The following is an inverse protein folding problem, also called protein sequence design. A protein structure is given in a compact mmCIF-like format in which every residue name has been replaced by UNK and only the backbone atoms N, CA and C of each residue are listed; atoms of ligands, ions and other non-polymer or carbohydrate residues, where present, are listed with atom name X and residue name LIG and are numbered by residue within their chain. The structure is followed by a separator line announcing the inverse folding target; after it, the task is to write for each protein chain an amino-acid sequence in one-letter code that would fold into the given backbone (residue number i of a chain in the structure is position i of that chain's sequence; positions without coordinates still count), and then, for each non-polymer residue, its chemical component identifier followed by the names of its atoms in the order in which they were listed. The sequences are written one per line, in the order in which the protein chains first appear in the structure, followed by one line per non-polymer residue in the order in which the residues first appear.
data_IF_852575161346
#
_entry.id   IF_852575161346
#
_cell.length_a   1.000
_cell.length_b   1.000
_cell.length_c   1.000
_cell.angle_alpha   90.00
_cell.angle_beta   90.00
_cell.angle_gamma   90.00
#
_symmetry.space_group_name_H-M   'P 1'
#
loop_
_entity.id
_entity.type
_entity.pdbx_description
1 polymer ?
#
# COMPACT_ATOMS: atom_id res chain seq x y z
N UNK A 1 -6.39 17.48 18.16
CA UNK A 1 -5.27 17.18 17.80
C UNK A 1 -5.01 16.92 16.48
N UNK A 2 -3.78 17.00 16.37
CA UNK A 2 -3.32 15.94 15.12
C UNK A 2 -3.19 14.57 14.99
N UNK A 3 -3.56 13.30 14.47
CA UNK A 3 -2.91 12.34 14.14
C UNK A 3 -2.15 12.32 13.18
N UNK A 4 -1.22 11.61 13.11
CA UNK A 4 -0.56 10.87 12.21
C UNK A 4 -0.34 9.23 12.14
N UNK A 5 -0.15 8.87 10.59
CA UNK A 5 0.12 7.28 10.85
C UNK A 5 1.67 6.48 11.32
N UNK A 6 1.69 6.04 11.77
CA UNK A 6 3.17 5.12 12.01
C UNK A 6 2.77 3.33 12.65
N UNK A 7 3.56 2.36 11.93
CA UNK A 7 2.83 1.27 11.79
C UNK A 7 3.72 0.45 12.56
N UNK A 8 4.71 1.00 12.86
CA UNK A 8 6.07 0.41 13.80
C UNK A 8 6.17 -1.23 13.04
N UNK A 9 6.43 -1.69 12.27
CA UNK A 9 6.21 -2.30 11.65
C UNK A 9 7.76 -3.35 11.83
N UNK A 10 7.80 -4.57 11.84
CA UNK A 10 9.32 -5.24 12.46
C UNK A 10 8.83 -5.84 14.07
N UNK A 11 8.28 -4.95 14.75
CA UNK A 11 7.81 -5.25 16.05
C UNK A 11 6.68 -6.14 16.14
N UNK A 12 6.57 -7.15 17.69
CA UNK A 12 5.76 -8.58 17.47
C UNK A 12 4.67 -8.57 16.53
N UNK A 13 4.62 -9.48 15.31
CA UNK A 13 4.00 -10.01 14.05
C UNK A 13 3.96 -8.51 13.49
N UNK A 14 3.68 -7.66 13.43
CA UNK A 14 3.68 -6.37 12.33
C UNK A 14 4.65 -6.86 10.74
N UNK A 15 4.00 -6.85 10.20
CA UNK A 15 4.84 -7.41 8.66
C UNK A 15 5.30 -6.24 7.64
N UNK A 16 6.31 -5.77 7.29
CA UNK A 16 6.52 -4.36 6.85
C UNK A 16 5.74 -5.35 5.36
N UNK A 17 5.76 -3.88 4.88
CA UNK A 17 4.50 -3.29 3.46
C UNK A 17 3.27 -3.62 4.12
N UNK A 18 2.96 -4.15 4.80
CA UNK A 18 1.38 -4.37 5.38
C UNK A 18 0.83 -3.02 6.53
N UNK A 19 1.21 -3.35 7.43
CA UNK A 19 1.31 -2.30 9.18
C UNK A 19 0.71 -1.03 8.64
N UNK A 20 1.51 -0.48 7.56
CA UNK A 20 1.21 0.93 7.43
C UNK A 20 -0.41 0.96 6.40
N UNK A 21 -0.59 0.26 5.85
CA UNK A 21 -2.22 0.10 5.38
C UNK A 21 -3.46 -0.20 6.22
N UNK A 22 -2.83 -1.33 7.30
CA UNK A 22 -3.44 -2.28 8.19
C UNK A 22 -3.80 -0.67 9.37
N UNK A 23 -2.70 0.35 9.59
CA UNK A 23 -3.13 1.87 10.47
C UNK A 23 -3.92 2.73 9.83
N UNK A 24 -4.11 2.59 8.70
CA UNK A 24 -5.33 3.16 7.81
C UNK A 24 -6.54 2.97 7.91
N UNK A 25 -6.75 1.52 7.97
CA UNK A 25 -7.75 0.57 8.07
C UNK A 25 -8.30 0.53 9.75
N UNK A 26 -7.15 0.90 10.64
CA UNK A 26 -7.73 1.25 11.83
C UNK A 26 -8.45 2.96 12.44
N UNK A 27 -7.66 3.61 11.76
CA UNK A 27 -8.03 5.05 11.77
C UNK A 27 -9.39 4.78 11.44
N UNK A 28 -9.73 4.07 10.32
CA UNK A 28 -11.63 4.00 9.71
C UNK A 28 -11.90 3.41 10.33
N UNK A 29 -11.79 3.08 11.32
CA UNK A 29 -12.66 2.27 12.16
C UNK A 29 -12.64 2.78 13.39
N UNK A 30 -11.90 3.22 13.82
CA UNK A 30 -12.01 4.68 15.13
C UNK A 30 -13.04 5.42 14.53
N UNK A 31 -13.55 5.54 12.92
CA UNK A 31 -14.48 6.98 12.85
C UNK A 31 -13.90 8.00 12.36
N UNK A 32 -12.38 8.11 11.61
CA UNK A 32 -12.07 8.89 10.68
C UNK A 32 -12.56 8.99 9.26
N UNK A 33 -13.00 9.96 8.72
CA UNK A 33 -13.34 10.16 7.00
C UNK A 33 -11.73 9.93 6.20
N UNK A 34 -12.12 9.02 5.07
CA UNK A 34 -11.23 8.94 4.08
C UNK A 34 -10.43 9.66 3.94
N UNK A 35 -10.56 10.57 3.93
CA UNK A 35 -9.54 12.23 3.53
C UNK A 35 -9.04 12.56 4.74
N UNK A 36 -9.21 12.28 6.02
CA UNK A 36 -8.48 12.00 7.15
C UNK A 36 -7.86 11.42 7.68
N UNK A 37 -7.66 10.09 7.06
CA UNK A 37 -6.75 9.08 7.41
C UNK A 37 -5.94 9.07 5.83
N UNK A 38 -6.15 9.79 4.63
CA UNK A 38 -4.79 10.33 3.81
C UNK A 38 -3.88 11.37 4.69
N UNK A 39 -5.02 12.27 4.90
CA UNK A 39 -4.25 13.29 5.71
C UNK A 39 -3.38 13.16 6.47
N UNK A 40 -3.83 11.83 7.23
CA UNK A 40 -2.76 11.75 8.48
C UNK A 40 -1.39 10.75 7.88
N UNK A 41 -1.55 10.28 7.15
CA UNK A 41 -0.61 9.60 6.54
C UNK A 41 0.33 10.00 5.85
N UNK A 42 -0.48 11.33 5.04
CA UNK A 42 0.96 12.29 4.28
C UNK A 42 0.94 13.45 4.93
N UNK A 43 0.12 14.84 4.61
CA UNK A 43 0.53 16.05 5.15
C UNK A 43 0.62 16.08 6.56
N UNK A 44 -0.46 15.38 7.48
CA UNK A 44 0.24 15.45 8.81
C UNK A 44 0.98 14.83 9.45
N UNK A 45 1.65 14.06 9.46
CA UNK A 45 3.21 13.48 9.07
C UNK A 45 4.16 13.76 8.60
N UNK A 46 3.77 14.88 7.47
CA UNK A 46 5.17 15.94 6.91
C UNK A 46 4.81 17.55 7.94
N UNK A 47 3.55 17.80 8.38
CA UNK A 47 3.77 18.81 9.29
C UNK A 47 4.21 18.80 10.29
N UNK A 48 4.53 17.38 11.29
CA UNK A 48 5.01 16.79 12.65
C UNK A 48 6.26 17.03 12.31
N UNK A 49 6.95 16.74 10.82
CA UNK A 49 8.25 16.90 10.61
C UNK A 49 8.85 17.95 10.43
N UNK A 50 7.96 18.81 10.16
CA UNK A 50 8.39 20.04 9.57
C UNK A 50 8.70 20.42 8.37
N UNK A 51 8.62 19.86 7.67
CA UNK A 51 8.63 19.42 6.07
C UNK A 51 7.55 19.54 5.39
N UNK A 52 6.68 20.07 5.65
CA UNK A 52 5.08 20.34 4.79
C UNK A 52 5.44 20.97 3.45
N UNK A 53 6.40 21.53 3.20
CA UNK A 53 7.18 22.65 2.10
C UNK A 53 7.37 21.63 1.17
N UNK A 54 8.15 20.72 1.52
CA UNK A 54 9.17 19.95 0.55
C UNK A 54 8.16 18.29 0.52
N UNK A 55 7.20 17.79 1.21
CA UNK A 55 6.33 16.51 1.04
C UNK A 55 4.59 16.55 2.14
N UNK A 56 4.43 16.04 1.49
CA UNK A 56 2.90 15.54 2.10
C UNK A 56 1.27 15.86 1.26
N UNK A 57 2.16 16.70 0.01
CA UNK A 57 0.54 16.96 -0.55
C UNK A 57 0.96 16.89 -1.80
N UNK A 58 0.04 17.01 -2.87
CA UNK A 58 0.64 17.35 -4.71
C UNK A 58 0.31 18.95 -5.11
N UNK A 59 1.68 19.54 -4.59
CA UNK A 59 1.73 20.95 -5.43
C UNK A 59 2.84 20.80 -6.61
N UNK A 60 2.90 21.96 -7.15
CA UNK A 60 3.95 22.33 -7.72
C UNK A 60 5.26 22.38 -6.84
N UNK A 61 6.14 22.28 -7.09
CA UNK A 61 7.59 22.74 -5.92
C UNK A 61 7.94 21.69 -5.43
N UNK A 62 6.94 21.22 -4.70
CA UNK A 62 7.30 20.06 -4.02
C UNK A 62 7.96 18.72 -4.35
N UNK A 63 8.64 18.06 -3.79
CA UNK A 63 9.00 16.43 -4.64
C UNK A 63 8.15 15.49 -5.01
N UNK A 64 8.49 15.27 -5.85
CA UNK A 64 7.35 14.29 -6.80
C UNK A 64 7.42 12.52 -5.86
N UNK A 65 7.23 12.41 -4.74
CA UNK A 65 6.92 11.28 -3.77
C UNK A 65 5.69 10.82 -4.01
N UNK A 66 4.89 10.05 -5.20
CA UNK A 66 3.88 9.62 -5.13
C UNK A 66 3.88 8.29 -5.52
N UNK A 67 1.94 7.91 -4.72
CA UNK A 67 1.48 6.87 -5.63
C UNK A 67 0.29 6.89 -6.31
N UNK A 68 0.62 5.68 -7.36
CA UNK A 68 -0.75 6.22 -8.21
C UNK A 68 -1.34 4.80 -7.86
N UNK A 69 -2.56 4.45 -7.86
CA UNK A 69 -2.74 3.71 -7.41
C UNK A 69 -4.38 3.38 -8.51
N UNK A 70 -4.58 1.67 -8.57
CA UNK A 70 -5.71 1.70 -9.95
C UNK A 70 -7.21 1.71 -9.82
N UNK A 71 -7.59 2.15 -8.61
CA UNK A 71 -8.92 2.44 -8.18
C UNK A 71 -8.68 3.41 -6.70
N UNK A 72 -10.01 3.60 -6.63
CA UNK A 72 -10.54 4.56 -5.59
C UNK A 72 -9.95 4.47 -3.80
N UNK A 73 -8.90 4.79 -3.46
CA UNK A 73 -8.66 4.27 -2.47
C UNK A 73 -9.29 5.19 -1.11
N UNK A 74 -10.36 6.16 -1.33
CA UNK A 74 -11.46 6.63 -0.71
C UNK A 74 -13.06 5.92 -0.22
N UNK A 75 -12.88 5.09 -1.49
CA UNK A 75 -14.26 3.81 -1.36
C UNK A 75 -13.34 2.81 -0.58
N UNK A 76 -12.36 2.81 -0.90
CA UNK A 76 -11.71 1.24 0.32
C UNK A 76 -10.12 1.36 0.08
N UNK A 77 -9.54 1.72 0.72
CA UNK A 77 -7.97 1.79 1.58
C UNK A 77 -7.61 0.14 1.25
N UNK A 78 -8.27 -1.06 1.36
CA UNK A 78 -7.32 -1.98 0.74
C UNK A 78 -6.64 -2.05 -0.59
N UNK A 79 -7.27 -1.15 -1.89
CA UNK A 79 -6.47 -0.79 -2.82
C UNK A 79 -5.22 0.01 -2.66
N UNK A 80 -4.20 0.41 -1.75
CA UNK A 80 -3.56 0.53 -1.46
C UNK A 80 -2.39 -0.58 -0.96
N UNK A 81 -2.94 -1.53 -0.70
CA UNK A 81 -2.08 -3.13 -1.00
C UNK A 81 -1.14 -3.13 -2.13
N UNK A 82 0.16 -3.45 -1.81
CA UNK A 82 0.84 -3.74 -3.44
C UNK A 82 -0.04 -4.97 -3.92
N UNK A 83 -0.66 -6.12 -3.22
CA UNK A 83 -1.01 -7.06 -3.94
C UNK A 83 -2.03 -7.08 -4.39
N UNK A 84 -3.36 -5.63 -4.17
CA UNK A 84 -4.48 -5.36 -4.11
C UNK A 84 -5.08 -6.55 -3.21
N UNK A 85 -6.63 -6.66 -3.00
CA UNK A 85 -7.67 -7.21 -2.25
C UNK A 85 -8.49 -8.21 -3.30
N UNK A 86 -8.76 -9.22 -2.51
CA UNK A 86 -10.35 -9.75 -3.18
C UNK A 86 -11.52 -9.21 -3.15
N UNK A 87 -11.99 -9.03 -4.24
CA UNK A 87 -13.71 -8.83 -4.19
C UNK A 87 -14.53 -10.07 -4.99
N UNK A 88 -15.81 -10.09 -4.34
CA UNK A 88 -16.79 -11.16 -4.96
C UNK A 88 -17.29 -9.90 -5.84
N UNK A 89 -16.83 -10.19 -7.37
CA UNK A 89 -17.64 -10.06 -8.53
C UNK A 89 -19.30 -10.58 -8.70
N UNK A 90 -19.71 -9.73 -9.57
CA UNK A 90 -21.02 -10.14 -9.66
C UNK A 90 -21.30 -11.84 -10.72
N UNK A 91 -20.52 -11.99 -11.04
CA UNK A 91 -20.37 -13.70 -11.61
C UNK A 91 -20.56 -14.24 -10.68
N UNK A 92 -20.23 -14.05 -9.20
CA UNK A 92 -20.08 -15.10 -7.87
C UNK A 92 -18.98 -15.52 -7.72
N UNK A 93 -17.22 -14.74 -8.43
CA UNK A 93 -16.42 -15.18 -7.97
C UNK A 93 -15.21 -14.19 -7.51
N UNK A 94 -14.19 -14.74 -6.89
CA UNK A 94 -13.54 -14.02 -6.42
C UNK A 94 -12.75 -13.31 -7.10
N UNK A 95 -12.33 -12.50 -7.86
CA UNK A 95 -11.63 -11.10 -8.46
C UNK A 95 -10.15 -10.63 -7.64
N UNK A 96 -9.15 -10.74 -8.15
CA UNK A 96 -8.22 -9.78 -7.03
C UNK A 96 -8.27 -8.37 -7.84
N UNK A 97 -8.30 -7.40 -7.12
CA UNK A 97 -8.86 -6.00 -7.75
C UNK A 97 -7.83 -4.73 -6.71
N UNK A 98 -7.83 -3.69 -7.58
CA UNK A 98 -6.60 -2.47 -6.46
C UNK A 98 -5.21 -3.00 -7.12
N UNK A 99 -4.15 -2.00 -6.08
CA UNK A 99 -3.27 -2.32 -5.63
C UNK A 99 -2.80 -1.44 -6.45
N UNK A 100 -1.09 -0.99 -5.58
CA UNK A 100 -0.21 -0.20 -6.78
C UNK A 100 0.44 -0.48 -8.09
N UNK A 101 -0.30 0.68 -8.75
CA UNK A 101 0.31 0.86 -9.72
C UNK A 101 2.08 0.87 -10.23
N UNK A 102 2.15 2.09 -9.46
CA UNK A 102 3.09 3.00 -9.29
C UNK A 102 3.79 3.50 -8.24
N UNK A 103 5.03 3.29 -7.40
CA UNK A 103 5.42 4.89 -6.59
C UNK A 103 6.38 5.51 -7.45
N UNK A 104 6.12 5.94 -7.03
CA UNK A 104 7.50 7.42 -7.46
C UNK A 104 7.97 8.16 -6.63
N UNK A 105 9.16 7.84 -6.10
CA UNK A 105 10.21 8.63 -5.35
C UNK A 105 11.16 9.55 -5.95
N UNK A 106 11.17 10.79 -5.34
CA UNK A 106 11.80 11.85 -5.47
C UNK A 106 11.87 11.49 -7.30
N UNK A 107 10.64 11.35 -8.39
CA UNK A 107 10.80 12.01 -9.77
C UNK A 107 11.38 10.27 -9.96
N UNK A 108 12.05 9.36 -9.45
CA UNK A 108 11.70 7.79 -10.16
C UNK A 108 10.62 7.27 -9.89
N UNK A 109 10.17 6.32 -11.03
CA UNK A 109 9.00 5.43 -11.22
C UNK A 109 9.29 4.32 -10.88
N UNK A 110 8.73 3.72 -10.17
CA UNK A 110 8.76 2.54 -10.09
C UNK A 110 7.59 1.48 -10.42
N UNK A 111 7.67 0.39 -11.29
CA UNK A 111 6.35 -0.24 -11.89
C UNK A 111 6.13 -1.53 -10.27
N UNK A 112 5.03 -1.51 -9.46
CA UNK A 112 4.70 -1.93 -8.54
C UNK A 112 4.83 -3.71 -8.82
N UNK A 113 3.47 -3.79 -10.49
CA UNK A 113 3.20 -4.84 -10.42
C UNK A 113 4.50 -5.92 -11.02
N UNK A 114 5.54 -4.84 -12.23
CA UNK A 114 6.61 -5.37 -12.63
C UNK A 114 7.57 -6.16 -11.31
N UNK A 115 7.74 -5.49 -10.50
CA UNK A 115 8.48 -5.63 -9.28
C UNK A 115 7.79 -6.77 -8.30
N UNK A 116 6.87 -6.87 -8.49
CA UNK A 116 5.80 -7.96 -7.52
C UNK A 116 6.33 -9.59 -8.31
N UNK A 117 6.39 -8.81 -10.02
CA UNK A 117 6.35 -9.81 -10.58
C UNK A 117 7.57 -10.51 -10.44
N UNK A 118 9.45 -9.92 -10.21
CA UNK A 118 10.20 -9.92 -9.98
C UNK A 118 10.37 -11.34 -8.82
N UNK A 119 9.75 -10.68 -8.01
CA UNK A 119 9.69 -10.91 -6.34
C UNK A 119 9.01 -12.51 -6.58
N UNK A 120 8.10 -12.48 -6.94
CA UNK A 120 7.02 -13.78 -7.57
C UNK A 120 8.34 -14.90 -8.21
N UNK A 121 9.03 -14.70 -8.71
CA UNK A 121 9.86 -15.15 -9.77
C UNK A 121 11.03 -15.98 -9.01
N UNK A 122 11.46 -14.81 -8.34
CA UNK A 122 12.94 -15.02 -7.38
C UNK A 122 12.51 -16.28 -6.31
N UNK A 123 10.72 -16.11 -5.57
CA UNK A 123 10.56 -17.04 -4.57
C UNK A 123 10.52 -18.24 -5.23
N UNK A 124 9.83 -18.22 -6.71
CA UNK A 124 9.28 -19.66 -7.03
C UNK A 124 10.74 -20.30 -7.65
N UNK A 125 11.60 -19.90 -7.77
CA UNK A 125 12.86 -20.01 -8.24
C UNK A 125 13.83 -20.95 -7.21
N UNK A 126 13.81 -20.48 -5.85
CA UNK A 126 14.36 -20.54 -4.87
C UNK A 126 13.32 -21.21 -3.85
N UNK A 127 12.58 -21.72 -4.40
CA UNK A 127 11.50 -22.80 -3.87
C UNK A 127 11.71 -24.06 -4.54
N UNK A 128 12.10 -24.05 -5.79
CA UNK A 128 12.33 -25.11 -6.79
C UNK A 128 13.62 -25.65 -6.21
N UNK A 129 14.55 -24.82 -6.38
CA UNK A 129 16.43 -25.28 -6.06
C UNK A 129 15.83 -25.95 -4.36
N UNK A 130 14.98 -25.46 -3.41
CA UNK A 130 15.03 -26.41 -2.03
C UNK A 130 14.12 -27.46 -2.32
N UNK A 131 13.44 -28.01 -3.24
CA UNK A 131 12.28 -28.50 -3.44
C UNK A 131 11.07 -28.65 -2.19
N UNK A 132 11.15 -27.38 -2.33
CA UNK A 132 9.44 -26.77 -1.61
C UNK A 132 8.43 -26.55 -2.27
N UNK A 133 7.42 -27.75 -2.22
CA UNK A 133 6.40 -27.94 -2.92
C UNK A 133 5.09 -26.61 -2.65
N UNK A 134 5.64 -25.62 -3.76
CA UNK A 134 4.61 -24.66 -3.53
C UNK A 134 2.35 -25.42 -3.51
N UNK A 135 1.89 -24.66 -1.90
CA UNK A 135 0.65 -25.00 -2.13
C UNK A 135 -0.04 -23.67 -3.15
N UNK A 136 -1.11 -24.36 -3.79
CA UNK A 136 -2.23 -23.62 -4.87
C UNK A 136 -2.02 -22.20 -4.28
N UNK A 137 -2.20 -21.04 -4.83
CA UNK A 137 -2.82 -19.88 -4.27
C UNK A 137 -4.38 -19.80 -4.15
N UNK A 138 -4.92 -19.23 -3.31
CA UNK A 138 -6.40 -19.20 -3.71
C UNK A 138 -6.84 -17.99 -5.02
N UNK A 139 -7.19 -18.76 -6.02
CA UNK A 139 -7.27 -18.18 -7.17
C UNK A 139 -6.31 -18.16 -8.16
N UNK A 140 -5.50 -19.11 -8.48
CA UNK A 140 -4.84 -19.54 -9.72
C UNK A 140 -5.89 -20.75 -10.09
#
# INVERSE_FOLDING_TARGET
GRVTVGSDSGYIYKTYGFGTIEELELLREAGFHPLEVIRAATLSGAEALGAQDRIGSIEAGKLADLVVLGENPLANLKVLYGTGHARLGADGKLHRVGGVRYTIKGGLVYDAPALLADVRRMVAEEKARRGITTYPQPGD
#
